data_IF_744290266104
#
_entry.id   IF_744290266104
#
_cell.length_a   1.000
_cell.length_b   1.000
_cell.length_c   1.000
_cell.angle_alpha   90.00
_cell.angle_beta   90.00
_cell.angle_gamma   90.00
#
_symmetry.space_group_name_H-M   'P 1'
#
loop_
_entity.id
_entity.type
_entity.pdbx_description
1 polymer ?
#
# COMPACT_ATOMS: atom_id res chain seq x y z
N UNK A 1 9.51 2.17 -25.33
CA UNK A 1 8.98 0.92 -26.47
C UNK A 1 8.94 1.34 -28.30
N UNK A 2 9.42 1.16 -28.50
CA UNK A 2 9.60 1.12 -30.48
C UNK A 2 8.13 0.78 -30.65
N UNK A 3 7.83 1.83 -31.70
CA UNK A 3 6.73 1.84 -32.42
C UNK A 3 6.69 0.33 -33.74
N UNK A 4 5.37 0.15 -33.46
CA UNK A 4 5.37 -1.37 -34.26
C UNK A 4 5.11 -1.09 -35.55
N UNK A 5 5.03 0.42 -36.00
CA UNK A 5 4.85 0.74 -37.58
C UNK A 5 6.05 1.61 -38.05
N UNK A 6 6.95 2.10 -37.27
CA UNK A 6 8.47 2.74 -37.67
C UNK A 6 9.16 2.14 -37.00
N UNK A 7 9.10 0.98 -36.05
CA UNK A 7 10.66 1.07 -34.91
C UNK A 7 11.30 2.03 -34.33
N UNK A 8 10.56 3.28 -34.20
CA UNK A 8 11.33 4.63 -33.57
C UNK A 8 10.89 3.91 -32.11
N UNK A 9 11.75 4.95 -31.38
CA UNK A 9 11.47 4.87 -29.97
C UNK A 9 10.37 6.03 -29.59
N UNK A 10 9.20 5.73 -29.27
CA UNK A 10 8.02 5.96 -28.57
C UNK A 10 7.91 6.70 -27.39
N UNK A 11 7.65 8.55 -26.91
CA UNK A 11 7.30 8.63 -25.88
C UNK A 11 6.24 7.98 -25.06
N UNK A 12 6.24 8.11 -23.58
CA UNK A 12 5.32 7.60 -22.62
C UNK A 12 4.34 9.06 -22.26
N UNK A 13 3.20 8.98 -23.26
CA UNK A 13 2.20 10.61 -22.55
C UNK A 13 1.65 10.17 -21.45
N UNK A 14 0.73 11.43 -21.15
CA UNK A 14 -0.15 10.95 -20.00
C UNK A 14 -1.31 12.27 -20.11
N UNK A 15 -2.25 11.60 -20.25
CA UNK A 15 -3.44 12.79 -19.95
C UNK A 15 -4.75 12.75 -19.17
N UNK A 16 -5.40 13.55 -19.44
CA UNK A 16 -6.89 13.00 -18.20
C UNK A 16 -7.71 12.78 -19.30
N UNK A 17 -8.02 11.70 -18.92
CA UNK A 17 -9.58 11.16 -19.23
C UNK A 17 -10.55 10.10 -18.55
N UNK A 18 -11.89 10.63 -19.02
CA UNK A 18 -12.93 10.27 -18.22
C UNK A 18 -13.41 8.79 -18.89
N UNK A 19 -13.21 7.87 -17.87
CA UNK A 19 -13.78 6.34 -18.91
C UNK A 19 -14.81 5.61 -17.48
N UNK A 20 -16.18 5.38 -18.90
CA UNK A 20 -16.93 4.76 -18.20
C UNK A 20 -16.43 3.27 -17.84
N UNK A 21 -17.10 2.85 -17.10
CA UNK A 21 -17.02 1.74 -15.67
C UNK A 21 -18.63 1.32 -15.04
N UNK A 22 -18.96 0.17 -15.48
CA UNK A 22 -20.38 -0.14 -14.83
C UNK A 22 -21.29 0.83 -14.47
N UNK A 23 -21.53 2.07 -15.54
CA UNK A 23 -22.68 2.95 -15.24
C UNK A 23 -22.26 4.33 -14.09
N UNK A 24 -20.81 4.52 -14.50
CA UNK A 24 -20.39 5.41 -13.52
C UNK A 24 -18.95 5.79 -14.07
N UNK A 25 -18.92 7.20 -14.17
CA UNK A 25 -17.54 7.58 -15.19
C UNK A 25 -16.52 8.05 -14.06
N UNK A 26 -15.80 7.76 -14.37
CA UNK A 26 -14.45 8.06 -13.43
C UNK A 26 -13.20 8.80 -14.27
N UNK A 27 -12.33 9.95 -13.92
CA UNK A 27 -11.25 10.80 -14.44
C UNK A 27 -10.53 9.95 -13.55
N UNK A 28 -9.08 9.60 -14.59
CA UNK A 28 -8.01 9.09 -14.13
C UNK A 28 -6.75 9.60 -15.32
N UNK A 29 -5.66 9.32 -14.81
CA UNK A 29 -4.31 10.05 -15.74
C UNK A 29 -4.23 8.43 -17.06
N UNK A 30 -4.65 8.65 -18.03
CA UNK A 30 -4.45 7.98 -19.19
C UNK A 30 -3.10 7.98 -19.24
N UNK A 31 -2.74 6.77 -19.53
CA UNK A 31 -1.04 6.53 -19.72
C UNK A 31 -1.02 5.59 -21.04
N UNK A 32 -0.15 6.30 -22.25
CA UNK A 32 0.32 5.94 -23.27
C UNK A 32 1.55 6.19 -24.05
N UNK A 33 1.70 5.65 -24.44
CA UNK A 33 2.86 5.49 -26.18
C UNK A 33 2.16 6.10 -27.22
N UNK A 34 3.14 7.17 -27.48
CA UNK A 34 2.82 7.98 -28.83
C UNK A 34 3.99 7.73 -29.49
N UNK A 35 3.29 7.21 -31.37
CA UNK A 35 4.29 7.18 -32.42
C UNK A 35 4.47 8.76 -32.78
N UNK A 36 5.45 9.58 -32.63
CA UNK A 36 5.75 10.71 -33.50
C UNK A 36 5.52 10.88 -34.86
N UNK A 37 5.85 9.79 -35.73
CA UNK A 37 5.39 9.96 -37.68
C UNK A 37 4.51 9.70 -37.47
N UNK A 38 2.85 8.40 -37.06
CA UNK A 38 1.87 8.18 -37.74
C UNK A 38 0.96 8.60 -36.82
N UNK A 39 1.39 9.40 -35.00
CA UNK A 39 0.24 10.07 -34.50
C UNK A 39 -0.26 9.14 -33.46
N UNK A 40 -0.10 7.54 -33.97
CA UNK A 40 -1.33 6.70 -33.53
C UNK A 40 -0.84 6.43 -31.65
N UNK A 41 -1.57 6.05 -30.97
CA UNK A 41 -1.10 5.56 -29.48
C UNK A 41 -1.36 3.61 -29.46
N UNK A 42 -0.53 3.84 -28.60
CA UNK A 42 -0.05 2.28 -28.41
C UNK A 42 -0.14 2.14 -27.00
N UNK A 43 -0.81 1.02 -25.98
CA UNK A 43 -0.18 0.63 -24.64
C UNK A 43 0.73 -0.75 -24.75
N UNK A 44 0.84 -1.30 -23.35
CA UNK A 44 1.31 -2.37 -23.34
C UNK A 44 0.58 -2.88 -21.98
N UNK A 45 0.42 -4.11 -22.14
CA UNK A 45 -0.06 -4.63 -20.28
C UNK A 45 0.11 -4.02 -19.54
N UNK A 46 1.57 -4.02 -18.91
CA UNK A 46 1.40 -3.26 -17.81
C UNK A 46 0.62 -1.42 -17.68
N UNK A 47 0.68 -0.65 -18.87
CA UNK A 47 0.38 0.22 -18.64
C UNK A 47 -1.26 0.12 -19.12
N UNK A 48 -1.70 -0.63 -19.80
CA UNK A 48 -3.23 -1.25 -19.56
C UNK A 48 -3.97 -1.69 -17.92
N UNK A 49 -2.99 -2.56 -17.52
CA UNK A 49 -3.05 -2.62 -16.11
C UNK A 49 -2.96 -1.35 -15.16
N UNK A 50 -2.14 -0.55 -15.76
CA UNK A 50 -2.07 0.84 -14.66
C UNK A 50 -3.02 1.57 -15.07
N UNK A 51 -3.87 1.93 -16.12
CA UNK A 51 -5.07 2.57 -16.66
C UNK A 51 -6.19 2.16 -15.84
N UNK A 52 -6.32 0.53 -15.96
CA UNK A 52 -7.90 0.04 -15.49
C UNK A 52 -7.34 -0.39 -13.89
N UNK A 53 -6.25 0.03 -13.14
CA UNK A 53 -6.08 0.04 -11.91
C UNK A 53 -6.97 0.91 -11.20
N UNK A 54 -6.33 2.10 -12.48
CA UNK A 54 -6.86 3.64 -11.56
C UNK A 54 -8.34 3.03 -11.68
N UNK A 55 -8.87 3.59 -12.64
CA UNK A 55 -10.56 3.15 -12.74
C UNK A 55 -11.07 2.04 -11.67
N UNK A 56 -10.59 0.83 -11.41
CA UNK A 56 -11.07 0.03 -10.51
C UNK A 56 -11.03 0.01 -9.07
N UNK A 57 -10.13 0.86 -8.79
CA UNK A 57 -9.30 1.46 -7.43
C UNK A 57 -10.83 2.62 -6.99
N UNK A 58 -10.79 3.51 -8.06
CA UNK A 58 -12.18 4.45 -7.58
C UNK A 58 -13.15 3.79 -7.37
N UNK A 59 -13.43 2.96 -8.41
CA UNK A 59 -15.01 2.15 -8.10
C UNK A 59 -15.17 1.58 -6.33
N UNK A 60 -14.00 1.01 -6.08
CA UNK A 60 -13.85 0.35 -5.01
C UNK A 60 -14.21 1.05 -4.15
N UNK A 61 -13.77 2.24 -3.80
CA UNK A 61 -13.51 3.36 -2.56
C UNK A 61 -15.02 4.05 -2.83
N UNK A 62 -15.45 3.82 -3.89
CA UNK A 62 -17.22 5.01 -4.06
C UNK A 62 -18.10 3.96 -3.44
N UNK A 63 -17.75 2.62 -3.64
CA UNK A 63 -18.82 1.43 -3.36
C UNK A 63 -18.64 0.62 -2.83
N UNK A 64 -17.63 0.89 -1.34
CA UNK A 64 -16.95 -0.05 -0.58
C UNK A 64 -16.59 -1.28 -0.81
N UNK A 65 -16.20 -1.69 -2.12
CA UNK A 65 -15.62 -2.86 -2.24
C UNK A 65 -14.58 -3.15 -1.70
N UNK A 66 -14.37 -3.98 -1.02
CA UNK A 66 -12.87 -4.72 -0.78
C UNK A 66 -11.76 -5.09 -1.64
N UNK A 67 -10.38 -4.52 -1.53
CA UNK A 67 -9.23 -4.48 -2.34
C UNK A 67 -8.51 -5.83 -2.14
N UNK A 68 -7.88 -6.13 -2.95
CA UNK A 68 -7.42 -7.98 -3.19
C UNK A 68 -6.98 -8.36 -2.43
N UNK A 69 -5.91 -7.12 -1.75
CA UNK A 69 -5.06 -7.63 -0.04
C UNK A 69 -6.40 -7.56 0.96
N UNK A 70 -7.24 -7.01 1.25
CA UNK A 70 -8.09 -7.42 2.11
C UNK A 70 -8.66 -8.80 1.97
N UNK A 71 -9.50 -8.67 0.60
CA UNK A 71 -10.03 -10.16 0.47
C UNK A 71 -8.86 -11.48 0.37
N UNK A 72 -7.79 -11.43 0.29
CA UNK A 72 -6.16 -12.41 0.56
C UNK A 72 -6.25 -12.21 2.30
N UNK A 73 -6.29 -11.39 2.96
CA UNK A 73 -6.11 -11.41 4.31
C UNK A 73 -7.65 -11.83 4.78
N UNK A 74 -8.42 -11.65 4.50
CA UNK A 74 -10.16 -12.21 5.20
C UNK A 74 -10.08 -13.46 5.05
N UNK A 75 -9.43 -14.55 4.00
CA UNK A 75 -9.14 -15.98 3.82
C UNK A 75 -8.53 -16.00 4.90
N UNK A 76 -7.08 -15.59 4.71
CA UNK A 76 -5.58 -16.32 5.59
C UNK A 76 -5.87 -16.32 6.66
N UNK A 77 -7.22 -15.16 7.37
CA UNK A 77 -6.58 -15.24 8.91
C UNK A 77 -7.83 -16.58 9.35
N UNK A 78 -8.22 -17.09 8.55
CA UNK A 78 -9.25 -18.21 9.02
C UNK A 78 -8.26 -19.44 8.49
N UNK A 79 -7.19 -19.27 7.54
CA UNK A 79 -6.31 -20.93 7.26
C UNK A 79 -7.04 -21.57 6.10
N UNK A 80 -7.88 -20.89 5.13
CA UNK A 80 -9.08 -21.32 4.41
C UNK A 80 -8.07 -21.25 2.93
N UNK A 81 -8.51 -22.07 1.95
CA UNK A 81 -7.94 -22.18 0.95
C UNK A 81 -8.85 -21.28 -0.04
N UNK A 82 -8.92 -20.37 -0.94
CA UNK A 82 -9.70 -19.78 -1.66
C UNK A 82 -10.98 -20.54 -2.17
N UNK A 83 -10.90 -21.65 -2.61
CA UNK A 83 -12.03 -23.05 -2.77
C UNK A 83 -13.06 -23.21 -1.82
N UNK A 84 -12.16 -22.93 -0.82
CA UNK A 84 -13.16 -23.47 0.69
C UNK A 84 -13.93 -22.03 0.85
N UNK A 85 -13.08 -21.09 0.88
CA UNK A 85 -13.83 -19.38 1.20
C UNK A 85 -14.52 -19.55 0.10
N UNK A 86 -14.46 -19.63 -1.15
CA UNK A 86 -16.06 -19.96 -1.69
C UNK A 86 -16.93 -20.47 -1.69
N UNK A 87 -16.81 -21.54 -1.14
CA UNK A 87 -17.85 -22.64 -0.72
C UNK A 87 -18.41 -21.94 0.23
N UNK A 88 -17.88 -21.79 1.63
CA UNK A 88 -18.65 -21.24 2.99
C UNK A 88 -19.34 -19.92 2.07
N UNK A 89 -19.05 -19.03 1.69
CA UNK A 89 -19.74 -18.00 1.13
C UNK A 89 -20.83 -18.12 0.21
N UNK A 90 -20.89 -19.32 -0.18
CA UNK A 90 -22.14 -19.47 -1.61
C UNK A 90 -21.62 -18.78 -2.79
N UNK A 91 -20.43 -18.98 -3.33
CA UNK A 91 -19.66 -18.14 -4.40
C UNK A 91 -19.06 -18.92 -5.39
N UNK A 92 -19.02 -18.55 -6.24
CA UNK A 92 -18.68 -19.68 -8.09
C UNK A 92 -17.20 -20.51 -7.05
N UNK A 93 -16.96 -21.38 -7.52
CA UNK A 93 -15.97 -22.08 -6.93
C UNK A 93 -14.45 -21.54 -7.21
N UNK A 94 -14.25 -20.97 -8.20
CA UNK A 94 -13.02 -20.17 -8.73
C UNK A 94 -13.17 -18.52 -8.18
N UNK A 95 -14.81 -17.86 -7.63
CA UNK A 95 -14.81 -16.72 -7.73
C UNK A 95 -14.25 -16.08 -6.29
N UNK A 96 -13.39 -16.11 -5.36
CA UNK A 96 -12.50 -15.97 -4.83
C UNK A 96 -11.37 -15.48 -4.61
N UNK A 97 -10.50 -16.85 -5.62
CA UNK A 97 -9.24 -16.63 -5.96
C UNK A 97 -9.25 -15.37 -7.43
N UNK A 98 -10.37 -15.59 -8.08
CA UNK A 98 -10.38 -14.11 -9.41
C UNK A 98 -10.57 -13.02 -8.04
N UNK A 99 -11.36 -12.51 -7.35
CA UNK A 99 -11.31 -11.48 -6.30
C UNK A 99 -9.97 -11.48 -5.90
N UNK A 100 -9.33 -12.13 -5.54
CA UNK A 100 -7.91 -12.21 -5.06
C UNK A 100 -7.08 -11.59 -6.04
N UNK A 101 -7.05 -11.80 -7.11
CA UNK A 101 -6.41 -11.80 -8.17
C UNK A 101 -6.70 -10.07 -9.11
N UNK A 102 -7.85 -9.63 -8.16
CA UNK A 102 -8.17 -8.29 -8.58
C UNK A 102 -9.39 -8.13 -9.73
N UNK A 103 -10.10 -9.34 -9.92
CA UNK A 103 -11.76 -9.32 -10.54
C UNK A 103 -12.38 -8.25 -9.11
N UNK A 104 -13.29 -7.44 -10.37
CA UNK A 104 -14.04 -6.77 -9.23
C UNK A 104 -15.68 -7.94 -9.06
N UNK A 105 -15.54 -8.00 -7.70
CA UNK A 105 -16.63 -8.78 -7.38
C UNK A 105 -18.03 -8.11 -7.49
N UNK A 106 -18.94 -8.48 -7.63
CA UNK A 106 -20.63 -7.91 -7.44
C UNK A 106 -21.11 -7.04 -6.02
N UNK A 107 -21.86 -6.16 -5.82
CA UNK A 107 -21.66 -5.59 -4.69
C UNK A 107 -22.56 -6.44 -3.72
N UNK A 108 -23.12 -7.27 -3.92
CA UNK A 108 -23.38 -8.30 -2.94
C UNK A 108 -22.83 -9.05 -2.57
N UNK A 109 -21.90 -9.67 -3.58
CA UNK A 109 -20.52 -10.68 -3.12
C UNK A 109 -19.52 -9.67 -2.13
N UNK A 110 -19.10 -8.57 -2.49
CA UNK A 110 -18.41 -7.56 -1.85
C UNK A 110 -18.84 -7.53 -0.10
N UNK A 111 -20.07 -7.45 0.18
CA UNK A 111 -20.18 -6.96 1.15
C UNK A 111 -20.64 -8.67 2.02
N UNK A 112 -20.84 -9.69 1.26
CA UNK A 112 -20.29 -10.86 1.86
C UNK A 112 -18.97 -11.46 2.37
N UNK A 113 -18.07 -10.96 1.77
CA UNK A 113 -16.25 -10.85 1.56
C UNK A 113 -16.18 -9.99 3.01
N UNK A 114 -16.92 -9.01 2.92
CA UNK A 114 -16.91 -7.78 4.40
C UNK A 114 -17.72 -8.82 5.54
N UNK A 115 -18.66 -9.06 5.45
CA UNK A 115 -19.26 -9.75 6.33
C UNK A 115 -18.07 -10.84 7.32
N UNK A 116 -17.23 -11.85 6.36
CA UNK A 116 -16.81 -12.67 6.83
C UNK A 116 -15.50 -12.20 7.40
N UNK A 117 -15.21 -10.47 7.59
CA UNK A 117 -14.24 -10.52 8.55
C UNK A 117 -14.52 -10.38 9.82
N UNK A 118 -15.59 -10.46 10.00
CA UNK A 118 -15.79 -10.83 11.35
C UNK A 118 -16.04 -12.00 11.89
N UNK A 119 -15.22 -12.66 12.91
CA UNK A 119 -15.46 -14.07 13.19
C UNK A 119 -15.98 -14.28 13.69
N UNK A 120 -17.01 -13.79 14.26
CA UNK A 120 -18.48 -13.81 14.77
C UNK A 120 -19.60 -14.22 13.51
N UNK A 121 -19.38 -13.48 12.83
CA UNK A 121 -20.51 -13.43 11.92
C UNK A 121 -20.27 -15.02 10.69
N UNK A 122 -19.27 -14.79 10.54
CA UNK A 122 -18.50 -16.00 9.78
C UNK A 122 -18.78 -17.32 10.46
N UNK A 123 -18.38 -17.22 12.01
CA UNK A 123 -18.75 -19.20 12.18
C UNK A 123 -20.32 -19.34 12.07
N UNK A 124 -21.85 -17.90 11.65
CA UNK A 124 -22.93 -18.38 11.07
C UNK A 124 -23.11 -18.78 9.60
N UNK A 125 -22.14 -18.16 9.02
CA UNK A 125 -22.00 -18.76 7.58
C UNK A 125 -21.61 -20.11 7.47
N UNK A 126 -20.34 -20.61 8.72
CA UNK A 126 -20.07 -21.95 8.65
C UNK A 126 -21.43 -22.99 8.81
N UNK A 127 -21.88 -22.20 9.78
CA UNK A 127 -23.09 -23.30 10.24
C UNK A 127 -24.15 -23.39 9.12
N UNK A 128 -24.25 -22.13 8.18
CA UNK A 128 -25.24 -22.36 7.33
C UNK A 128 -24.79 -23.15 6.03
N UNK A 129 -23.53 -23.17 5.64
CA UNK A 129 -23.02 -23.75 4.63
C UNK A 129 -23.04 -25.71 4.72
N UNK A 130 -24.07 -26.36 3.90
CA UNK A 130 -24.91 -27.16 4.47
C UNK A 130 -23.90 -28.09 3.54
N UNK A 131 -22.52 -27.82 2.47
CA UNK A 131 -21.76 -28.82 2.18
C UNK A 131 -20.64 -29.17 2.74
N UNK A 132 -20.15 -28.50 4.10
CA UNK A 132 -19.14 -29.18 4.50
C UNK A 132 -19.59 -30.28 5.42
N UNK A 133 -18.54 -31.29 5.70
CA UNK A 133 -18.70 -32.55 6.67
C UNK A 133 -18.05 -31.92 8.18
N UNK A 134 -19.24 -32.54 9.40
CA UNK A 134 -18.95 -32.51 10.73
C UNK A 134 -17.44 -31.89 11.25
N UNK A 135 -16.76 -32.81 10.66
CA UNK A 135 -14.78 -32.42 11.20
C UNK A 135 -14.48 -31.20 10.78
N UNK A 136 -14.78 -30.84 9.69
CA UNK A 136 -14.19 -29.61 8.69
C UNK A 136 -15.00 -28.50 9.10
N UNK A 137 -16.42 -28.72 9.32
CA UNK A 137 -17.07 -27.39 10.62
C UNK A 137 -16.19 -27.20 11.41
N UNK A 138 -16.74 -27.96 12.30
CA UNK A 138 -15.92 -27.91 13.60
C UNK A 138 -14.36 -27.64 13.83
N UNK A 139 -13.77 -27.82 12.76
CA UNK A 139 -11.96 -27.19 12.55
C UNK A 139 -12.68 -25.47 12.66
N UNK A 140 -13.27 -25.18 11.51
CA UNK A 140 -13.06 -24.09 11.02
C UNK A 140 -13.76 -23.30 12.32
N UNK A 141 -15.36 -23.97 12.71
CA UNK A 141 -15.99 -22.40 13.82
C UNK A 141 -14.84 -22.71 14.95
N UNK A 142 -14.03 -23.76 15.84
CA UNK A 142 -13.09 -23.09 16.44
C UNK A 142 -12.19 -22.33 15.79
N UNK A 143 -11.14 -22.59 14.66
CA UNK A 143 -10.34 -20.83 14.53
C UNK A 143 -10.85 -19.92 14.22
N UNK A 144 -12.39 -20.00 13.67
CA UNK A 144 -13.34 -18.39 14.17
C UNK A 144 -13.30 -18.03 15.68
N UNK A 145 -13.47 -19.14 16.54
CA UNK A 145 -13.97 -18.73 17.80
C UNK A 145 -12.83 -18.16 18.45
N UNK A 146 -11.42 -18.91 18.65
CA UNK A 146 -10.25 -18.46 18.79
C UNK A 146 -9.95 -17.02 18.13
N UNK A 147 -10.03 -16.41 17.33
CA UNK A 147 -9.97 -15.30 16.51
C UNK A 147 -11.06 -14.40 17.13
N UNK A 148 -11.86 -14.49 17.50
CA UNK A 148 -13.46 -13.99 18.32
C UNK A 148 -12.64 -13.60 19.46
N UNK A 149 -11.94 -14.68 20.36
CA UNK A 149 -11.50 -14.32 21.92
C UNK A 149 -10.37 -13.74 21.80
N UNK A 150 -9.49 -14.08 21.04
CA UNK A 150 -7.98 -12.87 20.34
C UNK A 150 -8.13 -11.69 20.36
N UNK A 151 -9.05 -10.96 19.95
CA UNK A 151 -9.28 -9.88 19.06
C UNK A 151 -9.94 -9.26 20.55
N UNK A 152 -10.55 -10.14 21.59
CA UNK A 152 -10.88 -8.95 23.06
C UNK A 152 -9.70 -8.75 24.13
N UNK A 153 -8.90 -10.05 23.59
CA UNK A 153 -7.56 -9.62 24.81
C UNK A 153 -6.76 -8.57 23.89
N UNK A 154 -6.50 -8.68 23.11
CA UNK A 154 -5.54 -7.65 21.91
C UNK A 154 -6.17 -6.61 22.01
N UNK A 155 -7.27 -6.03 22.11
CA UNK A 155 -7.74 -4.60 22.00
C UNK A 155 -6.62 -3.39 22.11
N UNK A 156 -6.30 -3.46 23.18
CA UNK A 156 -5.19 -2.37 23.58
C UNK A 156 -3.75 -2.27 22.23
N UNK A 157 -3.51 -3.27 22.03
CA UNK A 157 -1.96 -3.28 21.19
C UNK A 157 -3.02 -2.61 19.78
N UNK A 158 -3.93 -3.55 19.48
CA UNK A 158 -4.82 -3.10 18.03
C UNK A 158 -4.96 -1.35 17.86
N UNK A 159 -5.71 -0.99 19.31
CA UNK A 159 -6.24 0.11 18.99
C UNK A 159 -5.06 1.17 18.91
N UNK A 160 -3.67 0.50 19.72
CA UNK A 160 -2.49 1.53 19.42
C UNK A 160 -1.56 1.92 18.30
N UNK A 161 -1.57 0.52 17.21
CA UNK A 161 -1.31 0.76 16.12
C UNK A 161 -1.81 1.46 15.10
N UNK A 162 -3.36 1.48 15.16
CA UNK A 162 -4.48 1.79 14.80
C UNK A 162 -4.35 3.45 15.09
N UNK A 163 -3.78 4.08 16.50
CA UNK A 163 -3.99 4.99 16.71
C UNK A 163 -2.56 5.85 16.16
N UNK A 164 -1.57 5.04 15.89
CA UNK A 164 0.03 5.02 15.14
C UNK A 164 -0.42 5.79 13.81
N UNK A 165 -0.91 4.92 12.91
CA UNK A 165 -1.22 4.81 11.37
C UNK A 165 -2.31 5.47 11.03
N UNK A 166 -3.51 5.91 11.92
CA UNK A 166 -4.64 6.23 11.44
C UNK A 166 -5.65 5.01 11.22
N UNK A 167 -7.03 4.69 11.49
CA UNK A 167 -8.17 3.99 11.40
C UNK A 167 -9.08 4.61 9.82
N UNK A 168 -8.73 4.40 9.24
CA UNK A 168 -9.19 4.73 7.75
C UNK A 168 -9.52 3.84 6.91
N UNK A 169 -10.62 3.79 5.82
CA UNK A 169 -10.60 2.98 4.60
C UNK A 169 -9.38 3.20 3.91
N UNK A 170 -9.03 2.21 3.03
CA UNK A 170 -8.55 2.61 1.80
C UNK A 170 -9.26 3.34 0.92
N UNK A 171 -8.30 4.49 0.53
CA UNK A 171 -8.71 5.50 -0.48
C UNK A 171 -7.29 6.26 -0.67
N UNK A 172 -7.47 7.30 -1.72
CA UNK A 172 -6.22 7.92 -3.10
C UNK A 172 -5.26 8.45 -1.87
N UNK A 173 -5.88 8.95 -0.29
CA UNK A 173 -4.32 9.41 0.52
C UNK A 173 -4.39 8.51 1.43
N UNK A 174 -4.35 7.53 1.07
CA UNK A 174 -3.40 5.79 1.76
C UNK A 174 -2.93 4.59 0.57
N UNK A 175 -3.09 5.23 -0.77
CA UNK A 175 -2.32 4.14 -2.58
C UNK A 175 -3.45 3.41 -2.17
N UNK A 176 -4.84 3.06 -1.67
CA UNK A 176 -5.38 1.86 -1.87
C UNK A 176 -4.94 0.69 -1.19
N UNK A 177 -4.67 1.09 0.06
CA UNK A 177 -4.45 0.15 0.96
C UNK A 177 -4.58 0.28 2.71
N UNK A 178 -4.91 -0.50 3.08
CA UNK A 178 -5.05 -0.23 4.37
C UNK A 178 -3.87 -0.14 5.23
N UNK A 179 -3.71 0.90 6.29
CA UNK A 179 -2.27 1.24 6.71
C UNK A 179 -1.74 -0.44 7.44
N UNK A 180 -0.58 -0.62 7.43
CA UNK A 180 -0.38 -1.76 7.46
C UNK A 180 1.31 -1.54 8.37
N UNK A 181 1.11 -1.87 9.72
CA UNK A 181 2.14 -1.63 10.78
C UNK A 181 3.33 -2.38 10.35
N UNK A 182 3.02 -3.53 10.47
CA UNK A 182 4.90 -4.36 10.03
C UNK A 182 5.18 -4.19 8.71
N UNK A 183 4.59 -4.02 7.93
CA UNK A 183 5.08 -2.94 6.31
C UNK A 183 5.65 -1.90 7.03
N UNK A 184 5.24 -1.05 7.53
CA UNK A 184 5.73 -0.32 7.47
C UNK A 184 7.08 0.26 8.21
N UNK A 185 6.79 -0.91 9.63
CA UNK A 185 7.73 -1.25 10.00
C UNK A 185 9.26 -1.41 9.60
N UNK A 186 9.09 -2.96 8.45
CA UNK A 186 10.31 -3.17 7.94
C UNK A 186 10.54 -2.58 6.83
N UNK A 187 9.84 -1.58 6.33
CA UNK A 187 10.41 -0.44 5.57
C UNK A 187 11.50 0.64 6.18
N UNK A 188 11.24 0.79 7.34
CA UNK A 188 12.32 1.81 8.43
C UNK A 188 13.41 0.97 8.57
N UNK A 189 13.05 -0.77 8.94
CA UNK A 189 14.37 -1.61 9.32
C UNK A 189 15.14 -1.30 8.01
N UNK A 190 14.64 -1.99 6.85
CA UNK A 190 15.10 -1.96 5.51
C UNK A 190 16.46 -0.46 5.22
N UNK A 191 15.46 0.76 5.34
CA UNK A 191 16.22 1.92 4.95
C UNK A 191 17.07 1.85 6.04
N UNK A 192 17.10 1.62 7.63
CA UNK A 192 18.21 1.61 8.87
C UNK A 192 19.47 0.63 8.08
N UNK A 193 19.24 -0.55 7.48
CA UNK A 193 20.13 -1.14 7.46
C UNK A 193 20.62 -0.99 5.70
N UNK A 194 20.34 -0.01 5.07
CA UNK A 194 21.09 0.21 3.32
C UNK A 194 21.94 1.42 3.40
N UNK A 195 21.34 2.19 4.75
CA UNK A 195 21.67 3.65 4.64
C UNK A 195 22.36 4.72 5.87
N UNK A 196 21.66 4.02 7.03
CA UNK A 196 21.92 4.69 8.16
C UNK A 196 21.25 6.08 8.35
N UNK A 197 19.72 6.09 7.56
CA UNK A 197 19.41 7.75 7.33
C UNK A 197 19.24 8.64 8.91
N UNK A 198 19.69 9.63 8.45
CA UNK A 198 19.04 10.77 9.97
C UNK A 198 17.57 11.12 9.52
N UNK A 199 16.40 11.25 10.58
CA UNK A 199 15.58 11.39 10.28
C UNK A 199 14.65 11.40 9.59
N UNK A 200 15.29 13.02 9.20
CA UNK A 200 14.73 13.64 7.91
C UNK A 200 14.51 13.08 6.33
N UNK A 201 15.76 12.31 6.85
CA UNK A 201 16.12 11.84 5.35
C UNK A 201 15.32 9.64 5.01
N UNK A 202 15.26 9.20 5.96
CA UNK A 202 14.06 8.49 6.58
C UNK A 202 12.72 8.59 6.29
N UNK A 203 11.90 9.52 6.44
CA UNK A 203 10.82 10.17 6.01
C UNK A 203 10.55 10.19 4.94
N UNK A 204 11.62 10.85 3.72
CA UNK A 204 11.58 10.61 2.34
C UNK A 204 11.57 9.83 1.88
N UNK A 205 12.33 8.77 2.49
CA UNK A 205 12.91 7.14 1.76
C UNK A 205 11.68 6.63 1.62
N UNK A 206 10.75 7.13 3.30
CA UNK A 206 9.62 5.86 3.09
C UNK A 206 8.38 7.02 2.02
N UNK A 207 8.68 8.16 2.00
CA UNK A 207 7.35 8.68 0.71
C UNK A 207 7.87 8.43 -0.58
N UNK A 208 9.37 8.30 -0.88
CA UNK A 208 9.64 7.60 -2.03
C UNK A 208 9.64 6.67 -2.20
N UNK A 209 9.04 5.88 -1.38
CA UNK A 209 8.73 3.67 -1.89
C UNK A 209 7.40 3.92 -2.02
N UNK A 210 7.17 4.23 -1.33
CA UNK A 210 4.94 4.66 -1.51
C UNK A 210 4.77 5.11 -2.75
N UNK A 211 4.86 6.16 -2.72
CA UNK A 211 4.77 6.65 -3.93
C UNK A 211 5.39 6.40 -5.12
N UNK A 212 6.56 5.87 -5.26
CA UNK A 212 6.76 4.99 -6.43
C UNK A 212 6.72 3.44 -6.73
N UNK A 213 5.99 3.47 -5.67
CA UNK A 213 5.63 1.32 -5.79
C UNK A 213 4.24 2.23 -6.04
N UNK A 214 2.97 3.11 -6.20
CA UNK A 214 2.06 3.65 -6.47
C UNK A 214 2.05 4.01 -8.18
N UNK A 215 3.14 5.21 -8.33
CA UNK A 215 3.19 5.20 -9.88
C UNK A 215 3.09 4.60 -10.65
N UNK A 216 3.69 2.82 -10.08
CA UNK A 216 4.10 1.73 -10.86
C UNK A 216 2.33 0.68 -10.88
N UNK A 217 1.88 1.08 -10.09
CA UNK A 217 0.69 -0.36 -9.65
C UNK A 217 -0.57 0.47 -9.18
N UNK A 218 -0.65 1.48 -8.62
CA UNK A 218 -1.85 2.14 -8.33
C UNK A 218 -1.90 1.69 -7.09
N UNK A 219 -1.19 1.31 -6.07
CA UNK A 219 -1.17 0.68 -4.42
C UNK A 219 0.34 1.61 -4.59
N UNK A 220 0.11 2.07 -2.53
CA UNK A 220 1.19 1.90 -2.02
C UNK A 220 1.53 0.79 -1.57
N UNK A 221 2.77 0.57 -0.25
CA UNK A 221 3.70 -0.28 -0.02
C UNK A 221 2.48 -0.42 1.51
N UNK A 222 2.71 0.95 1.81
CA UNK A 222 2.37 0.46 3.41
C UNK A 222 0.92 0.61 3.89
N UNK A 223 0.23 1.47 2.90
CA UNK A 223 -0.99 2.18 3.28
C UNK A 223 -1.12 3.77 4.18
N UNK A 224 -0.14 4.13 4.14
CA UNK A 224 0.57 5.55 5.43
C UNK A 224 -0.13 6.85 4.44
N UNK A 225 -0.74 7.58 5.30
CA UNK A 225 -1.04 8.78 4.55
C UNK A 225 0.42 9.38 5.20
N UNK A 226 0.76 10.71 4.31
CA UNK A 226 1.80 11.94 4.17
C UNK A 226 1.05 12.83 4.20
N UNK A 227 1.94 13.98 4.72
CA UNK A 227 1.63 14.92 4.96
C UNK A 227 2.78 16.32 4.83
N UNK A 228 2.15 17.18 3.98
CA UNK A 228 3.00 17.93 3.49
C UNK A 228 3.82 19.14 4.53
N UNK A 229 4.74 19.20 5.15
CA UNK A 229 5.09 19.91 6.50
C UNK A 229 6.74 20.76 5.75
N UNK A 230 7.01 21.87 6.29
CA UNK A 230 8.05 22.97 6.01
C UNK A 230 9.64 21.90 5.10
N UNK A 231 9.58 21.12 6.43
CA UNK A 231 10.83 19.96 5.41
C UNK A 231 10.59 18.77 4.63
N UNK A 232 9.17 19.09 4.04
CA UNK A 232 8.29 17.85 3.05
C UNK A 232 7.79 16.89 3.40
N UNK A 233 7.52 15.99 2.69
CA UNK A 233 6.78 14.76 3.17
C UNK A 233 7.06 14.22 3.83
N UNK A 234 6.18 13.72 5.04
CA UNK A 234 6.22 13.15 5.91
C UNK A 234 5.17 12.26 6.24
N UNK A 235 5.14 11.06 6.94
CA UNK A 235 4.16 9.95 7.38
C UNK A 235 3.44 10.92 8.12
N UNK A 236 2.19 10.87 7.76
CA UNK A 236 1.33 11.14 9.84
C UNK A 236 2.29 10.71 11.11
N UNK A 237 2.10 11.54 12.01
CA UNK A 237 2.95 10.72 13.51
C UNK A 237 3.75 9.78 13.34
N UNK A 238 4.64 9.97 12.67
CA UNK A 238 6.00 9.40 12.36
C UNK A 238 6.94 9.55 13.43
N UNK A 239 6.70 10.79 14.24
CA UNK A 239 7.92 11.24 15.37
C UNK A 239 6.86 9.91 16.28
N UNK A 240 5.43 9.93 17.25
CA UNK A 240 5.59 8.48 17.59
C UNK A 240 5.64 7.07 16.97
N UNK A 241 5.48 6.72 15.92
CA UNK A 241 6.07 5.77 15.24
C UNK A 241 7.56 5.16 15.50
N UNK A 242 8.44 6.54 15.11
CA UNK A 242 9.90 5.94 15.33
C UNK A 242 10.25 5.76 16.66
N UNK A 243 9.44 6.63 17.36
CA UNK A 243 9.93 6.48 19.21
C UNK A 243 9.24 4.97 19.31
N UNK A 244 8.10 4.82 19.24
CA UNK A 244 7.85 3.58 19.23
C UNK A 244 8.14 2.24 18.97
N UNK A 245 8.76 2.24 17.51
CA UNK A 245 9.67 1.77 17.51
C UNK A 245 11.24 1.33 17.75
N UNK A 246 11.73 1.98 18.30
CA UNK A 246 13.13 2.21 19.13
C UNK A 246 12.79 2.03 20.09
N UNK A 247 11.66 2.06 21.36
CA UNK A 247 11.03 1.78 22.54
C UNK A 247 10.84 -0.14 22.79
N UNK A 248 10.07 -0.42 21.31
CA UNK A 248 9.92 -1.77 21.25
C UNK A 248 11.66 -2.60 21.05
N UNK A 249 12.58 -2.19 20.25
CA UNK A 249 13.62 -2.52 20.19
C UNK A 249 13.84 -2.96 18.55
N UNK A 250 13.09 -2.48 17.78
CA UNK A 250 13.41 -2.88 16.32
C UNK A 250 14.28 -2.33 15.39
N UNK A 251 14.52 -0.78 15.80
CA UNK A 251 15.72 0.41 15.56
C UNK A 251 16.56 0.51 16.43
N UNK A 252 17.72 1.18 16.39
CA UNK A 252 18.15 2.33 17.65
C UNK A 252 18.20 3.56 17.03
N UNK A 253 17.57 4.32 17.47
CA UNK A 253 18.09 6.02 16.80
C UNK A 253 18.90 6.59 18.22
N UNK A 254 19.91 7.14 17.58
CA UNK A 254 21.36 8.04 18.26
C UNK A 254 21.21 9.50 17.99
N UNK A 255 21.25 10.02 19.11
CA UNK A 255 21.74 11.21 18.41
C UNK A 255 22.95 11.61 18.33
N UNK A 256 23.48 12.57 16.84
CA UNK A 256 24.49 12.60 16.73
C UNK A 256 25.18 14.18 16.96
N UNK A 257 26.01 14.73 17.11
CA UNK A 257 26.38 16.16 16.88
C UNK A 257 26.90 16.27 15.83
N UNK A 258 26.51 17.29 15.20
CA UNK A 258 27.55 18.01 13.48
C UNK A 258 28.26 18.99 14.60
N UNK A 259 29.38 19.23 13.43
CA UNK A 259 30.70 20.23 13.68
C UNK A 259 29.80 21.77 13.79
N UNK A 260 28.65 22.19 13.63
CA UNK A 260 28.06 23.52 13.75
C UNK A 260 27.17 23.69 15.35
N UNK A 261 27.55 22.73 16.08
CA UNK A 261 27.07 22.25 17.48
C UNK A 261 25.47 21.68 17.35
N UNK A 262 24.26 21.87 16.40
CA UNK A 262 23.19 20.93 16.00
C UNK A 262 23.28 19.61 16.34
N UNK A 263 22.33 18.93 16.56
CA UNK A 263 21.81 17.31 16.98
C UNK A 263 20.71 17.26 16.06
N UNK A 264 21.37 15.56 15.09
CA UNK A 264 20.09 15.35 14.62
C UNK A 264 20.07 13.54 14.47
N UNK A 265 18.84 13.35 14.89
CA UNK A 265 18.20 11.35 15.20
C UNK A 265 18.98 10.38 13.99
N UNK A 266 19.84 10.06 14.24
CA UNK A 266 20.66 8.85 12.89
C UNK A 266 19.76 7.53 13.93
N UNK A 267 19.24 6.96 12.49
CA UNK A 267 18.43 5.43 12.46
C UNK A 267 19.32 4.29 12.14
N UNK A 268 19.49 3.35 12.57
CA UNK A 268 20.78 2.09 12.63
C UNK A 268 19.42 1.15 12.80
N UNK A 269 20.16 0.11 11.72
CA UNK A 269 19.60 -1.88 12.22
C UNK A 269 20.48 -1.44 13.77
N UNK A 270 19.35 -2.78 14.02
CA UNK A 270 19.98 -3.45 15.10
C UNK A 270 20.24 -5.27 14.69
N UNK A 271 21.68 -5.65 15.05
CA UNK A 271 22.40 -6.62 14.78
C UNK A 271 21.44 -8.17 14.94
N UNK A 272 20.87 -8.08 15.78
CA UNK A 272 19.86 -9.43 15.88
C UNK A 272 18.67 -9.27 15.45
N UNK A 273 18.31 -7.96 14.75
CA UNK A 273 16.87 -8.04 14.05
C UNK A 273 16.95 -7.41 12.60
N UNK A 274 17.40 -8.42 11.91
CA UNK A 274 17.27 -8.47 10.36
C UNK A 274 15.53 -7.72 10.09
N UNK A 275 16.02 -7.23 8.66
CA UNK A 275 15.16 -6.93 7.80
C UNK A 275 14.25 -8.58 7.34
N UNK A 276 12.71 -8.38 7.32
CA UNK A 276 11.96 -8.81 6.86
C UNK A 276 11.51 -9.22 5.76
N UNK A 277 12.48 -9.61 4.57
CA UNK A 277 11.62 -9.87 3.26
C UNK A 277 10.52 -10.12 2.50
N UNK A 278 10.07 -11.73 3.65
CA UNK A 278 8.57 -12.43 3.67
C UNK A 278 7.58 -11.67 3.62
N UNK A 279 7.60 -10.45 3.98
CA UNK A 279 6.29 -9.84 4.35
C UNK A 279 5.93 -8.81 2.91
N UNK A 280 6.82 -9.11 2.13
CA UNK A 280 6.98 -7.57 0.58
C UNK A 280 6.80 -8.93 -0.67
N UNK A 281 6.40 -8.10 -1.38
CA UNK A 281 6.06 -8.92 -2.68
C UNK A 281 7.54 -8.56 -3.43
N UNK A 282 7.93 -9.12 -4.59
CA UNK A 282 9.26 -8.87 -5.25
C UNK A 282 8.67 -7.65 -5.69
N UNK A 283 8.06 -6.87 -6.43
CA UNK A 283 7.79 -5.68 -6.95
C UNK A 283 7.69 -4.85 -5.82
N UNK A 284 7.42 -4.91 -4.82
CA UNK A 284 7.72 -3.95 -3.35
C UNK A 284 9.26 -3.76 -2.90
N UNK A 285 9.81 -4.74 -2.98
CA UNK A 285 11.54 -5.15 -3.05
C UNK A 285 12.06 -4.31 -3.91
N UNK A 286 12.12 -4.65 -5.44
CA UNK A 286 12.48 -4.18 -6.30
C UNK A 286 12.21 -2.44 -5.89
N UNK A 287 11.20 -1.62 -5.61
CA UNK A 287 10.67 -0.71 -5.19
C UNK A 287 11.81 0.02 -4.40
N UNK A 288 11.90 -0.91 -3.19
CA UNK A 288 12.66 -0.59 -1.83
C UNK A 288 14.30 -0.43 -1.99
N UNK A 289 14.53 -1.24 -2.86
CA UNK A 289 16.26 -1.54 -3.36
C UNK A 289 16.57 0.00 -4.25
N UNK A 290 15.62 -0.22 -5.38
CA UNK A 290 15.56 1.09 -6.23
C UNK A 290 15.65 2.78 -5.28
N UNK A 291 14.97 2.82 -4.53
CA UNK A 291 14.83 4.19 -3.31
C UNK A 291 16.15 4.39 -3.07
N UNK A 292 16.35 2.94 -2.13
CA UNK A 292 17.83 2.86 -1.17
C UNK A 292 18.93 3.03 -2.10
N UNK A 293 18.79 2.68 -3.55
CA UNK A 293 20.33 2.79 -4.22
C UNK A 293 20.26 4.85 -4.59
N UNK A 294 19.02 4.79 -5.22
CA UNK A 294 19.35 6.30 -5.64
C UNK A 294 19.32 7.04 -4.65
N UNK A 295 19.08 6.83 -3.76
CA UNK A 295 19.52 7.94 -2.40
C UNK A 295 20.72 7.44 -1.33
N UNK A 296 21.14 6.75 -1.84
CA UNK A 296 22.22 6.09 -0.36
C UNK A 296 23.79 7.32 -0.21
N UNK A 297 23.85 7.65 -1.64
CA UNK A 297 24.97 8.45 -1.33
C UNK A 297 24.04 10.45 -1.37
N UNK A 298 23.26 10.79 -1.05
CA UNK A 298 22.56 11.75 -1.26
C UNK A 298 22.02 12.18 0.14
N UNK A 299 22.93 13.42 0.29
CA UNK A 299 22.66 14.15 1.15
C UNK A 299 21.32 14.58 2.29
N UNK A 300 21.17 14.40 3.69
CA UNK A 300 19.80 15.24 3.86
C UNK A 300 19.38 16.19 3.87
N UNK A 301 20.39 17.12 3.07
CA UNK A 301 20.16 18.73 2.54
C UNK A 301 19.35 18.46 1.12
N UNK A 302 19.83 17.59 0.20
CA UNK A 302 19.88 17.72 -0.90
C UNK A 302 18.02 16.83 -1.03
N UNK A 303 17.80 15.49 -0.30
CA UNK A 303 16.51 14.88 -0.80
C UNK A 303 15.72 15.90 -0.04
N UNK A 304 15.81 16.81 0.86
CA UNK A 304 14.55 18.34 0.66
C UNK A 304 14.49 18.68 0.28
N UNK A 305 15.74 19.44 -0.84
CA UNK A 305 15.25 20.09 -1.91
C UNK A 305 14.86 18.81 -2.86
N UNK A 306 15.18 18.06 -3.60
CA UNK A 306 14.35 17.18 -4.18
C UNK A 306 13.09 16.73 -3.81
N UNK A 307 12.59 16.97 -2.52
CA UNK A 307 11.35 16.64 -2.21
C UNK A 307 10.09 17.80 -2.22
N UNK A 308 10.87 19.00 -2.28
CA UNK A 308 10.53 20.54 -2.34
C UNK A 308 10.12 20.67 -4.09
N UNK A 309 10.50 20.05 -4.84
CA UNK A 309 10.86 19.61 -6.42
C UNK A 309 9.30 19.17 -6.72
N UNK A 310 9.19 18.50 -5.71
CA UNK A 310 7.53 17.08 -6.00
C UNK A 310 6.71 17.75 -6.15
N UNK A 311 5.49 17.85 -7.38
CA UNK A 311 3.87 18.81 -7.28
C UNK A 311 3.69 17.84 -5.96
N UNK A 312 3.55 16.69 -5.16
CA UNK A 312 3.02 16.51 -4.05
C UNK A 312 3.36 17.28 -3.22
N UNK A 313 4.31 17.91 -2.72
CA UNK A 313 4.45 18.67 -1.89
C UNK A 313 3.93 19.95 -2.52
N UNK A 314 4.88 20.51 -3.33
CA UNK A 314 4.43 22.31 -3.82
C UNK A 314 2.74 22.43 -3.87
N UNK A 315 1.39 21.43 -3.95
CA UNK A 315 0.39 21.97 -3.75
C UNK A 315 0.11 21.47 -2.63
N UNK A 316 0.50 20.96 -2.07
CA UNK A 316 -0.27 21.08 -0.13
C UNK A 316 0.74 21.52 0.78
N UNK A 317 1.58 22.33 0.91
CA UNK A 317 2.94 22.69 1.40
C UNK A 317 2.12 23.75 2.04
N UNK A 318 1.50 24.94 1.77
CA UNK A 318 0.54 25.94 2.28
C UNK A 318 -0.02 25.79 3.40
N UNK A 319 -0.86 24.96 3.16
CA UNK A 319 -2.45 24.53 3.92
C UNK A 319 -1.69 23.15 4.72
N UNK A 320 -0.44 22.48 4.74
CA UNK A 320 0.43 21.21 5.09
C UNK A 320 -0.89 20.08 5.08
N UNK A 321 -1.07 20.32 4.04
CA UNK A 321 -2.75 19.03 3.62
C UNK A 321 -1.92 17.70 3.52
N UNK A 322 -2.71 16.61 3.68
CA UNK A 322 -2.62 15.03 3.10
C UNK A 322 -2.65 15.16 1.64
N UNK A 323 -1.80 14.56 1.50
CA UNK A 323 -0.82 14.47 0.29
C UNK A 323 -1.74 13.16 -0.49
N UNK A 324 -2.59 13.50 -1.97
CA UNK A 324 -3.01 12.42 -2.60
C UNK A 324 -1.72 11.49 -3.17
N UNK A 325 -2.10 10.88 -2.89
CA UNK A 325 -0.64 9.82 -3.94
C UNK A 325 -1.36 9.63 -5.62
N UNK A 326 -2.47 10.40 -6.28
CA UNK A 326 -2.27 10.99 -7.77
C UNK A 326 -1.08 11.54 -7.97
N UNK A 327 -0.48 12.10 -7.22
CA UNK A 327 0.70 12.88 -7.74
C UNK A 327 1.80 12.11 -7.27
N UNK A 328 1.84 10.57 -7.41
CA UNK A 328 2.69 9.95 -7.65
C UNK A 328 2.77 9.54 -9.34
N UNK A 329 2.07 10.15 -10.00
CA UNK A 329 2.09 9.78 -11.44
C UNK A 329 3.23 11.27 -11.68
N UNK A 330 3.09 12.34 -10.73
CA UNK A 330 4.44 13.42 -11.57
C UNK A 330 5.62 13.32 -10.88
N UNK A 331 5.73 11.94 -10.25
CA UNK A 331 7.12 12.03 -9.69
C UNK A 331 8.01 12.55 -10.54
N UNK A 332 9.45 12.60 -10.65
CA UNK A 332 10.42 13.60 -10.89
C UNK A 332 11.52 12.12 -11.30
N UNK A 333 11.76 11.01 -10.12
CA UNK A 333 12.20 10.06 -10.12
C UNK A 333 11.90 9.05 -11.10
#
# INVERSE_FOLDING_TARGET
>A
MKSPITGKEMKLMKERRSIDFRKEKFDIVYHYYKCEDSGEQFTTTSIDELNTNQVYNQYRERFNIPFPDEITAIRKKYDLSAAKMSEILGLGVNSYRQYEAGEMPSIANAKLIRMADDPKIFMGMIELCGTLDEKARAKYINKARSLAEEKKINIFKLNFKEYLLGSHLADIYSGYRNPDFEKFKEMVVFFSEKIEPFKTKMNKLLFYADFLMFKHTCFSISGVRYRAIDMGPVPEKFQSIFEYLANEEEIDIKNIQFSNGNTGEQFFARKNRPFKADLFTEKELEVLEKVASLFKSTSTNDIIKLSHLEEAWKKNEKNRSVISYEHAFELKL
#
